data_IF_873818306340
#
_entry.id   IF_873818306340
#
_cell.length_a   1.000
_cell.length_b   1.000
_cell.length_c   1.000
_cell.angle_alpha   90.00
_cell.angle_beta   90.00
_cell.angle_gamma   90.00
#
_symmetry.space_group_name_H-M   'P 1'
#
loop_
_entity.id
_entity.type
_entity.pdbx_description
1 polymer ?
#
# COMPACT_ATOMS: atom_id res chain seq x y z
N UNK A 1 -0.15 12.52 -5.61
CA UNK A 1 0.03 11.48 -5.56
C UNK A 1 -0.58 10.41 -6.73
N UNK A 2 0.14 10.07 -8.09
CA UNK A 2 -0.54 9.99 -9.18
C UNK A 2 -0.97 8.46 -8.91
N UNK A 3 -0.13 7.98 -8.34
CA UNK A 3 -0.24 6.33 -8.24
C UNK A 3 -2.09 6.65 -7.34
N UNK A 4 -2.01 6.84 -6.60
CA UNK A 4 -3.52 7.02 -5.37
C UNK A 4 -4.52 7.64 -6.24
N UNK A 5 -4.41 8.43 -7.01
CA UNK A 5 -5.48 8.68 -7.75
C UNK A 5 -6.12 7.74 -9.59
N UNK A 6 -4.46 7.44 -9.89
CA UNK A 6 -5.37 6.44 -10.70
C UNK A 6 -5.64 4.67 -9.75
N UNK A 7 -5.70 4.49 -9.05
CA UNK A 7 -5.90 2.94 -8.66
C UNK A 7 -6.61 3.21 -7.26
N UNK A 8 -7.26 4.37 -6.88
CA UNK A 8 -7.90 4.76 -5.79
C UNK A 8 -8.90 5.94 -5.96
N UNK A 9 -8.45 6.59 -6.84
CA UNK A 9 -9.45 8.41 -7.03
C UNK A 9 -9.41 8.81 -5.20
N UNK A 10 -7.95 8.89 -4.88
CA UNK A 10 -7.28 9.81 -3.57
C UNK A 10 -6.55 10.74 -4.03
N UNK A 11 -6.88 11.91 -3.81
CA UNK A 11 -6.17 13.24 -3.82
C UNK A 11 -5.01 13.02 -2.38
N UNK A 12 -4.03 13.10 -2.17
CA UNK A 12 -3.32 12.98 -0.82
C UNK A 12 -1.82 13.99 -1.01
N UNK A 13 -1.73 14.05 0.27
CA UNK A 13 -0.39 14.60 1.06
C UNK A 13 0.10 13.65 2.02
N UNK A 14 1.53 13.93 1.38
CA UNK A 14 2.41 13.02 2.25
C UNK A 14 2.80 13.87 3.50
N UNK A 15 2.67 12.91 4.71
CA UNK A 15 3.01 13.58 6.66
C UNK A 15 4.08 13.10 7.05
N UNK A 16 4.50 11.80 6.29
CA UNK A 16 5.47 11.31 7.26
C UNK A 16 6.07 10.16 5.91
N UNK A 17 7.48 9.98 5.88
CA UNK A 17 8.42 9.24 5.02
C UNK A 17 8.90 7.79 6.42
N UNK A 18 8.08 6.43 5.87
CA UNK A 18 8.11 5.69 6.75
C UNK A 18 9.24 4.81 5.92
N UNK A 19 10.38 5.34 5.66
CA UNK A 19 11.58 4.97 5.11
C UNK A 19 11.14 3.89 4.09
N UNK A 20 13.05 3.18 4.39
CA UNK A 20 12.72 1.99 2.74
C UNK A 20 12.41 1.04 3.61
N UNK A 21 11.93 0.07 3.23
CA UNK A 21 12.08 -1.72 3.38
C UNK A 21 12.18 -2.43 2.41
N UNK A 22 13.18 -3.06 2.90
CA UNK A 22 13.62 -4.46 1.59
C UNK A 22 12.92 -4.97 1.55
N UNK A 23 12.87 -5.53 0.40
CA UNK A 23 11.83 -7.09 -0.34
C UNK A 23 11.99 -8.28 1.01
N UNK A 24 11.09 -8.54 1.43
CA UNK A 24 10.71 -10.27 2.41
C UNK A 24 10.11 -11.27 2.08
N UNK A 25 10.06 -11.31 0.91
CA UNK A 25 9.37 -12.05 0.27
C UNK A 25 10.21 -13.27 -0.28
N UNK A 26 10.00 -14.55 0.09
CA UNK A 26 10.76 -15.14 -0.51
C UNK A 26 10.99 -15.38 -1.80
N UNK A 27 12.14 -15.96 -2.62
CA UNK A 27 12.41 -16.28 -4.34
C UNK A 27 10.94 -16.85 -4.88
N UNK A 28 10.39 -18.08 -4.12
CA UNK A 28 9.15 -18.49 -4.25
C UNK A 28 7.88 -17.84 -4.31
N UNK A 29 7.54 -16.55 -3.35
CA UNK A 29 6.96 -15.81 -3.60
C UNK A 29 6.64 -15.23 -4.48
N UNK A 30 7.93 -14.61 -4.70
CA UNK A 30 8.53 -13.55 -6.27
C UNK A 30 7.92 -14.46 -7.33
N UNK A 31 8.15 -15.44 -7.72
CA UNK A 31 7.93 -16.47 -8.96
C UNK A 31 6.35 -16.47 -9.13
N UNK A 32 5.65 -16.57 -7.51
CA UNK A 32 4.27 -16.61 -7.95
C UNK A 32 3.92 -15.55 -8.43
N UNK A 33 3.92 -14.40 -8.42
CA UNK A 33 3.06 -13.20 -9.18
C UNK A 33 4.44 -12.64 -10.73
N UNK A 34 5.15 -13.53 -10.84
CA UNK A 34 5.75 -13.45 -12.30
C UNK A 34 7.15 -13.91 -12.02
N UNK A 35 7.77 -14.73 -13.07
CA UNK A 35 8.77 -15.54 -12.87
C UNK A 35 10.72 -14.58 -12.91
N UNK A 36 10.11 -13.10 -13.27
CA UNK A 36 11.39 -12.31 -13.85
C UNK A 36 11.16 -10.99 -12.72
N UNK A 37 10.40 -10.86 -11.85
CA UNK A 37 10.57 -9.52 -10.94
C UNK A 37 11.81 -9.80 -9.99
N UNK A 38 12.21 -8.09 -10.77
CA UNK A 38 13.31 -7.92 -10.15
C UNK A 38 13.31 -7.45 -8.48
N UNK A 39 14.21 -8.08 -7.71
CA UNK A 39 14.73 -7.70 -6.24
C UNK A 39 13.89 -6.24 -6.25
N UNK A 40 12.98 -5.66 -5.75
CA UNK A 40 12.51 -3.77 -5.57
C UNK A 40 13.17 -3.99 -4.14
N UNK A 41 13.14 -2.39 -4.28
CA UNK A 41 13.64 -1.62 -2.76
C UNK A 41 12.31 -0.53 -2.72
N UNK A 42 11.56 -0.91 -1.80
CA UNK A 42 10.49 -0.59 -1.26
C UNK A 42 10.36 0.92 -0.44
N UNK A 43 9.77 2.14 -0.83
CA UNK A 43 9.77 3.28 0.03
C UNK A 43 8.31 3.73 0.52
N UNK A 44 8.31 3.89 1.81
CA UNK A 44 6.60 3.84 2.24
C UNK A 44 6.86 5.27 2.58
N UNK A 45 5.35 5.49 2.11
CA UNK A 45 4.93 7.22 2.72
C UNK A 45 3.57 7.39 3.14
N UNK A 46 3.54 7.61 4.45
CA UNK A 46 2.30 7.98 5.14
C UNK A 46 1.60 9.33 4.46
N UNK A 47 -0.01 8.95 4.19
CA UNK A 47 -0.35 10.40 3.12
C UNK A 47 -1.93 10.60 4.29
N UNK A 48 -1.87 11.56 4.10
CA UNK A 48 -3.27 11.58 4.69
C UNK A 48 -4.51 12.64 3.28
N UNK A 49 -5.75 11.99 3.21
CA UNK A 49 -5.91 12.26 2.23
C UNK A 49 -7.06 13.39 1.95
N UNK A 50 -7.17 14.43 1.25
CA UNK A 50 -8.23 15.45 1.03
C UNK A 50 -8.75 15.72 0.60
N UNK A 51 -9.30 14.47 -0.71
CA UNK A 51 -10.50 14.44 -1.77
C UNK A 51 -10.79 12.83 -2.22
N UNK A 52 -11.48 12.19 -1.82
CA UNK A 52 -12.31 11.09 -2.50
C UNK A 52 -12.98 11.01 -4.09
N UNK A 53 -12.33 11.07 -4.88
CA UNK A 53 -12.79 11.06 -6.64
C UNK A 53 -14.55 10.06 -6.72
N UNK A 54 -15.35 10.02 -6.61
CA UNK A 54 -16.61 9.31 -7.53
C UNK A 54 -16.08 8.11 -8.62
N UNK A 55 -15.21 9.02 -9.36
CA UNK A 55 -14.58 8.13 -10.74
C UNK A 55 -13.08 8.13 -10.51
N UNK A 56 -12.19 7.45 -11.07
CA UNK A 56 -11.36 6.92 -11.01
C UNK A 56 -10.49 6.02 -12.09
N UNK A 57 -9.50 6.42 -12.77
CA UNK A 57 -8.84 5.95 -14.20
C UNK A 57 -9.38 3.91 -14.23
N UNK A 58 -8.69 3.18 -12.81
CA UNK A 58 -8.71 2.12 -12.48
C UNK A 58 -9.92 1.51 -12.10
N UNK A 59 -10.95 2.52 -11.55
CA UNK A 59 -12.27 2.12 -10.87
C UNK A 59 -12.82 0.86 -11.58
N UNK A 60 -12.68 0.29 -12.43
CA UNK A 60 -13.08 -0.46 -13.05
C UNK A 60 -12.22 -2.29 -13.02
N UNK A 61 -11.14 -1.64 -12.49
CA UNK A 61 -10.26 -2.78 -12.45
C UNK A 61 -9.65 -3.02 -10.62
N UNK A 62 -9.86 -2.03 -9.93
CA UNK A 62 -9.69 -1.70 -8.16
C UNK A 62 -10.74 -1.51 -7.62
N UNK A 63 -10.77 -1.80 -6.33
CA UNK A 63 -11.96 -1.18 -5.68
C UNK A 63 -11.06 -0.69 -4.70
N UNK A 64 -11.89 0.88 -4.17
CA UNK A 64 -11.30 1.19 -2.91
C UNK A 64 -11.99 0.50 -1.76
N UNK A 65 -11.38 0.37 -0.56
CA UNK A 65 -12.32 0.20 0.83
C UNK A 65 -11.39 0.80 1.97
N UNK A 66 -11.94 1.47 3.01
CA UNK A 66 -11.78 1.93 4.16
C UNK A 66 -11.71 0.93 4.74
N UNK A 67 -10.41 0.87 5.86
CA UNK A 67 -10.40 0.29 6.57
C UNK A 67 -9.43 -0.27 7.75
N UNK A 68 -10.10 -0.26 9.00
CA UNK A 68 -9.79 -0.20 10.03
C UNK A 68 -7.99 -0.96 10.23
N UNK A 69 -7.27 -0.25 11.05
CA UNK A 69 -5.87 -0.86 11.74
C UNK A 69 -5.57 -2.15 11.64
N UNK A 70 -6.76 -2.96 12.43
CA UNK A 70 -6.90 -4.31 12.31
C UNK A 70 -7.17 -5.28 11.34
N UNK A 71 -7.81 -4.88 10.54
CA UNK A 71 -8.34 -5.47 9.20
C UNK A 71 -7.20 -5.21 8.31
N UNK A 72 -6.74 -3.57 7.84
CA UNK A 72 -5.53 -3.84 7.23
C UNK A 72 -4.67 -4.93 7.16
N UNK A 73 -4.28 -5.00 8.27
CA UNK A 73 -3.05 -5.71 8.96
C UNK A 73 -3.52 -7.63 8.37
N UNK A 74 -4.91 -7.42 8.58
CA UNK A 74 -5.32 -8.98 8.11
C UNK A 74 -4.97 -9.29 6.73
N UNK A 75 -5.52 -8.46 6.12
CA UNK A 75 -5.14 -8.23 4.42
C UNK A 75 -4.19 -8.17 4.03
N UNK A 76 -3.33 -7.49 4.86
CA UNK A 76 -1.63 -7.69 4.30
C UNK A 76 -0.78 -8.76 5.06
N UNK A 77 -1.38 -9.72 5.73
CA UNK A 77 -0.76 -10.92 6.31
C UNK A 77 0.45 -11.78 5.58
N UNK A 78 -0.17 -11.69 4.14
CA UNK A 78 1.42 -12.48 3.09
C UNK A 78 1.98 -11.53 2.18
N UNK A 79 1.99 -10.00 2.62
CA UNK A 79 3.09 -9.49 2.36
C UNK A 79 3.81 -8.36 3.19
N UNK A 80 4.77 -9.05 3.92
CA UNK A 80 5.55 -8.74 5.17
C UNK A 80 5.64 -7.21 5.14
N UNK A 81 6.43 -6.61 4.05
CA UNK A 81 6.75 -5.66 4.18
C UNK A 81 5.50 -4.31 3.89
N UNK A 82 4.34 -4.66 3.83
CA UNK A 82 3.17 -3.77 3.47
C UNK A 82 2.66 -3.50 4.92
N UNK A 83 2.72 -4.72 5.70
CA UNK A 83 2.68 -4.95 7.14
C UNK A 83 3.19 -3.80 8.06
N UNK A 84 4.71 -4.02 7.62
CA UNK A 84 5.73 -3.14 8.10
C UNK A 84 5.62 -2.11 8.48
N UNK A 85 5.33 -1.53 6.62
CA UNK A 85 4.87 -0.02 6.82
C UNK A 85 3.69 0.46 7.69
N UNK A 86 2.52 -0.70 7.72
CA UNK A 86 1.36 -0.18 8.20
C UNK A 86 2.03 -0.39 9.71
N UNK A 87 2.87 -1.11 10.03
CA UNK A 87 3.39 -0.95 12.08
C UNK A 87 4.25 0.42 11.85
N UNK A 88 4.63 1.07 10.85
CA UNK A 88 5.70 2.34 11.19
C UNK A 88 4.50 3.41 11.21
N UNK A 89 3.59 3.17 10.25
CA UNK A 89 2.73 4.43 10.56
C UNK A 89 1.88 4.59 11.74
N UNK A 90 1.70 6.14 11.74
CA UNK A 90 0.42 7.30 12.84
C UNK A 90 -0.85 6.51 12.88
N UNK A 91 -1.31 5.35 12.24
CA UNK A 91 -2.31 4.63 12.36
C UNK A 91 -2.77 4.16 13.20
N UNK A 92 -4.19 4.68 13.81
CA UNK A 92 -4.62 4.10 15.19
C UNK A 92 -5.06 3.08 15.19
N UNK A 93 -5.07 1.84 16.21
CA UNK A 93 -4.54 0.77 16.59
C UNK A 93 -6.13 0.19 17.18
N UNK A 94 -6.10 0.86 17.93
CA UNK A 94 -7.86 0.80 18.72
C UNK A 94 -8.96 1.18 18.31
#
# INVERSE_FOLDING_TARGET
CREAWEEAGIESEITKDLGEIEEKRTEAQIKKYGALAPAASYRFYEVKVKEEKASWPESHKRERQWMTYSKAKECLKERPELTEALERSSIKRS
#
